data_IF_659062395162
#
_entry.id   IF_659062395162
#
_cell.length_a   1.000
_cell.length_b   1.000
_cell.length_c   1.000
_cell.angle_alpha   90.00
_cell.angle_beta   90.00
_cell.angle_gamma   90.00
#
_symmetry.space_group_name_H-M   'P 1'
#
loop_
_entity.id
_entity.type
_entity.pdbx_description
1 polymer ?
#
# COMPACT_ATOMS: atom_id res chain seq x y z
N UNK A 1 9.28 3.97 33.17
CA UNK A 1 9.21 4.66 31.61
C UNK A 1 7.70 4.78 31.28
N UNK A 2 6.99 5.69 31.56
CA UNK A 2 5.29 5.82 31.01
C UNK A 2 5.00 4.81 30.02
N UNK A 3 4.52 4.08 29.84
CA UNK A 3 4.52 3.61 28.56
C UNK A 3 3.61 4.04 27.62
N UNK A 4 2.91 5.37 28.28
CA UNK A 4 1.27 5.31 27.95
C UNK A 4 1.33 6.59 26.70
N UNK A 5 2.32 7.18 26.25
CA UNK A 5 2.25 8.27 24.96
C UNK A 5 2.53 7.52 23.63
N UNK A 6 1.60 7.92 23.38
CA UNK A 6 1.24 7.04 21.40
C UNK A 6 1.59 8.50 20.99
N UNK A 7 2.87 8.07 20.09
CA UNK A 7 3.72 8.56 19.23
C UNK A 7 3.04 8.88 17.90
N UNK A 8 1.93 10.06 17.27
CA UNK A 8 1.41 9.93 16.48
C UNK A 8 1.69 10.68 15.69
N UNK A 9 1.34 10.92 14.34
CA UNK A 9 2.24 12.20 13.65
C UNK A 9 1.19 11.43 11.86
N UNK A 10 0.61 12.62 11.44
CA UNK A 10 0.04 12.76 9.99
C UNK A 10 0.63 13.39 8.64
N UNK A 11 1.26 12.95 8.23
CA UNK A 11 2.18 13.27 6.81
C UNK A 11 1.35 12.96 5.33
N UNK A 12 1.38 14.28 4.69
CA UNK A 12 0.71 14.29 3.52
C UNK A 12 1.83 14.66 2.56
N UNK A 13 1.61 14.68 1.11
CA UNK A 13 2.74 15.18 0.12
C UNK A 13 1.97 15.37 -0.70
N UNK A 14 2.18 16.11 -1.79
CA UNK A 14 1.41 16.15 -3.09
C UNK A 14 2.78 16.11 -4.13
N UNK A 15 2.35 15.25 -5.38
CA UNK A 15 3.43 15.41 -6.45
C UNK A 15 2.85 15.75 -7.90
N UNK A 16 3.45 16.09 -8.64
CA UNK A 16 2.87 16.78 -10.24
C UNK A 16 2.97 15.13 -10.69
N UNK A 17 1.72 14.79 -11.57
CA UNK A 17 1.83 13.52 -12.36
C UNK A 17 1.78 13.91 -13.59
N UNK A 18 1.68 15.01 -14.25
CA UNK A 18 2.24 15.23 -15.59
C UNK A 18 3.03 16.55 -15.35
N UNK A 19 4.11 16.30 -15.72
CA UNK A 19 5.20 17.57 -15.95
C UNK A 19 5.05 18.07 -16.80
N UNK A 20 5.88 19.58 -17.43
CA UNK A 20 5.49 20.04 -18.92
C UNK A 20 6.31 19.07 -19.89
N UNK A 21 7.37 18.59 -19.95
CA UNK A 21 8.21 17.74 -20.90
C UNK A 21 7.78 16.28 -20.97
N UNK A 22 6.98 15.70 -20.44
CA UNK A 22 6.28 14.68 -20.50
C UNK A 22 5.96 14.45 -21.87
N UNK A 23 6.13 13.54 -22.32
CA UNK A 23 5.61 12.98 -23.57
C UNK A 23 4.23 12.42 -23.82
N UNK A 24 4.20 11.54 -22.57
CA UNK A 24 2.48 10.93 -22.56
C UNK A 24 1.74 11.40 -21.44
N UNK A 25 0.54 11.84 -21.15
CA UNK A 25 -0.02 12.90 -20.28
C UNK A 25 -0.91 11.61 -19.80
N UNK A 26 -0.88 11.35 -18.34
CA UNK A 26 -1.79 10.63 -17.76
C UNK A 26 -2.92 11.38 -17.90
N UNK A 27 -4.41 10.48 -17.94
CA UNK A 27 -5.63 10.70 -17.44
C UNK A 27 -5.92 10.42 -16.03
N UNK A 28 -7.31 11.17 -15.14
CA UNK A 28 -7.42 10.57 -13.98
C UNK A 28 -7.69 9.08 -13.70
N UNK A 29 -8.21 8.94 -14.77
CA UNK A 29 -8.30 7.51 -15.22
C UNK A 29 -7.53 6.63 -15.18
N UNK A 30 -6.31 7.19 -16.01
CA UNK A 30 -5.03 6.48 -15.85
C UNK A 30 -4.12 6.08 -14.43
N UNK A 31 -4.50 7.65 -13.75
CA UNK A 31 -3.84 7.41 -12.34
C UNK A 31 -4.59 6.65 -11.74
N UNK A 32 -5.85 6.31 -11.46
CA UNK A 32 -6.36 5.30 -10.87
C UNK A 32 -6.28 4.23 -10.88
N UNK A 33 -6.31 3.89 -12.13
CA UNK A 33 -6.15 2.78 -12.47
C UNK A 33 -4.79 2.18 -12.36
N UNK A 34 -3.56 2.96 -11.68
CA UNK A 34 -2.31 2.39 -11.66
C UNK A 34 -2.35 2.71 -10.49
N UNK A 35 -3.05 3.27 -9.69
CA UNK A 35 -3.08 3.17 -8.26
C UNK A 35 -3.82 2.05 -7.40
N UNK A 36 -4.94 1.49 -8.20
CA UNK A 36 -5.62 0.44 -8.12
C UNK A 36 -4.55 -0.80 -8.23
N UNK A 37 -3.90 -0.69 -9.55
CA UNK A 37 -2.37 -1.64 -9.31
C UNK A 37 -1.46 -1.95 -8.50
N UNK A 38 -1.38 -0.72 -8.11
CA UNK A 38 -0.14 -0.89 -7.09
C UNK A 38 -0.77 -1.26 -5.44
N UNK A 39 -2.12 -0.99 -5.62
CA UNK A 39 -2.82 -1.75 -4.31
C UNK A 39 -2.63 -3.39 -4.39
N UNK A 40 -2.57 -4.08 -5.81
CA UNK A 40 -2.70 -5.43 -5.97
C UNK A 40 -1.16 -5.83 -5.85
N UNK A 41 -0.63 -5.00 -6.79
CA UNK A 41 0.87 -5.42 -7.09
C UNK A 41 2.06 -4.28 -6.74
N UNK A 42 1.93 -4.24 -5.59
CA UNK A 42 3.10 -3.30 -5.04
C UNK A 42 4.49 -3.52 -5.24
N UNK A 43 4.49 -4.89 -5.78
CA UNK A 43 6.41 -5.45 -5.72
C UNK A 43 6.93 -4.73 -7.06
N UNK A 44 5.92 -4.37 -8.37
CA UNK A 44 5.86 -3.69 -9.57
C UNK A 44 6.81 -2.35 -9.52
N UNK A 45 6.45 -1.68 -8.21
CA UNK A 45 6.81 -0.21 -7.56
C UNK A 45 7.43 -0.08 -6.74
N UNK A 46 7.25 -0.34 -5.30
CA UNK A 46 8.26 -0.61 -4.73
C UNK A 46 9.27 -1.62 -4.22
N UNK A 47 10.77 -1.52 -4.59
CA UNK A 47 11.73 -2.68 -4.73
C UNK A 47 12.06 -3.40 -3.40
N UNK A 48 11.68 -2.34 -1.97
CA UNK A 48 11.73 -3.01 -0.83
C UNK A 48 10.03 -4.43 -0.40
N UNK A 49 9.71 -4.03 -1.91
CA UNK A 49 8.77 -5.47 -1.48
C UNK A 49 8.67 -6.73 -2.65
N UNK A 50 9.43 -7.83 -2.05
CA UNK A 50 9.77 -9.15 -2.84
C UNK A 50 8.18 -9.35 -3.28
N UNK A 51 7.33 -9.63 -2.73
CA UNK A 51 6.18 -10.53 -3.03
C UNK A 51 4.51 -9.83 -2.48
N UNK A 52 3.41 -9.80 -2.95
CA UNK A 52 2.48 -9.25 -2.77
C UNK A 52 1.43 -10.33 -2.90
N UNK A 53 0.61 -11.18 -1.80
CA UNK A 53 -0.57 -12.16 -2.01
C UNK A 53 -1.35 -11.51 -1.91
N UNK A 54 -2.66 -10.94 -2.53
CA UNK A 54 -3.74 -11.52 -2.24
C UNK A 54 -4.80 -11.72 -1.49
N UNK A 55 -4.98 -11.52 -0.33
CA UNK A 55 -5.97 -12.80 0.87
C UNK A 55 -7.41 -12.71 0.22
N UNK A 56 -8.11 -11.87 0.10
CA UNK A 56 -9.39 -11.44 -0.26
C UNK A 56 -9.55 -10.14 -0.69
N UNK A 57 -11.03 -9.73 -1.45
CA UNK A 57 -11.25 -8.77 -1.92
C UNK A 57 -12.23 -8.38 -2.29
N UNK A 58 -13.36 -7.84 -1.95
CA UNK A 58 -14.66 -7.14 -2.21
C UNK A 58 -15.02 -7.22 -3.80
N UNK A 59 -16.34 -7.99 -4.00
CA UNK A 59 -17.11 -7.74 -5.13
C UNK A 59 -16.93 -6.32 -6.20
N UNK A 60 -16.74 -5.00 -5.57
CA UNK A 60 -16.22 -4.54 -5.95
C UNK A 60 -15.32 -3.68 -6.75
N UNK A 61 -14.16 -4.44 -6.32
CA UNK A 61 -12.46 -4.33 -6.16
C UNK A 61 -11.76 -2.84 -5.07
N UNK A 62 -12.77 -2.23 -4.07
CA UNK A 62 -12.55 -1.35 -3.83
C UNK A 62 -12.00 -1.70 -1.90
N UNK A 63 -11.94 -3.02 -1.61
CA UNK A 63 -11.22 -3.47 -0.59
C UNK A 63 -10.62 -4.38 -0.64
N UNK A 64 -9.67 -4.43 -0.21
CA UNK A 64 -8.74 -6.29 -0.28
C UNK A 64 -7.95 -6.22 0.69
N UNK A 65 -7.45 -7.32 0.97
CA UNK A 65 -6.24 -7.70 2.55
C UNK A 65 -5.20 -8.72 1.46
N UNK A 66 -4.31 -8.07 1.94
CA UNK A 66 -2.88 -8.29 1.48
C UNK A 66 -2.04 -8.83 2.16
N UNK A 67 -1.08 -10.02 1.82
CA UNK A 67 0.31 -9.77 2.94
C UNK A 67 1.48 -9.53 1.78
N UNK A 68 2.08 -8.74 2.62
CA UNK A 68 3.18 -8.11 2.04
C UNK A 68 4.81 -8.87 2.22
N UNK A 69 5.28 -9.76 1.38
CA UNK A 69 6.23 -10.30 1.58
C UNK A 69 7.86 -8.89 1.55
N UNK A 70 8.66 -8.60 2.41
CA UNK A 70 9.53 -7.67 2.36
C UNK A 70 10.61 -8.05 2.03
N UNK A 71 11.27 -7.22 1.20
CA UNK A 71 12.60 -7.78 0.80
C UNK A 71 13.86 -7.29 0.94
N UNK A 72 15.23 -7.11 0.72
CA UNK A 72 16.01 -6.21 1.32
C UNK A 72 15.97 -4.52 1.08
N UNK A 73 16.19 -3.78 1.78
CA UNK A 73 15.99 -2.01 1.96
C UNK A 73 14.66 -1.28 2.49
N UNK A 74 13.99 -1.84 3.07
CA UNK A 74 12.99 -1.70 4.29
C UNK A 74 13.44 -0.63 5.59
N UNK A 75 13.18 0.58 5.78
CA UNK A 75 13.75 0.78 7.09
C UNK A 75 13.01 0.05 8.45
N UNK A 76 13.95 -0.56 8.99
CA UNK A 76 13.32 -1.52 9.93
C UNK A 76 12.66 -2.70 9.83
N UNK A 77 12.88 -3.39 8.20
CA UNK A 77 11.79 -4.64 8.33
C UNK A 77 13.35 -5.87 8.04
N UNK A 78 12.98 -6.78 8.63
CA UNK A 78 14.02 -8.01 8.22
C UNK A 78 13.53 -8.69 6.62
N UNK A 79 14.08 -9.22 6.15
CA UNK A 79 13.76 -9.44 4.56
C UNK A 79 13.40 -11.02 4.90
N UNK A 80 12.22 -11.07 4.27
CA UNK A 80 11.10 -12.14 4.65
C UNK A 80 9.99 -11.77 5.49
N UNK A 81 9.76 -10.84 6.47
CA UNK A 81 8.80 -10.29 7.17
C UNK A 81 7.64 -10.32 6.37
N UNK A 82 6.74 -10.47 6.85
CA UNK A 82 5.36 -10.29 6.02
C UNK A 82 4.63 -9.25 6.84
N UNK A 83 4.13 -8.59 6.17
CA UNK A 83 3.54 -7.74 6.67
C UNK A 83 1.66 -7.72 5.98
N UNK A 84 0.56 -7.91 6.94
CA UNK A 84 -0.67 -7.95 7.20
C UNK A 84 -1.47 -6.81 6.59
N UNK A 85 -2.07 -6.06 5.71
CA UNK A 85 -2.76 -5.00 5.70
C UNK A 85 -3.76 -4.89 4.65
N UNK A 86 -4.97 -4.15 5.47
CA UNK A 86 -6.08 -3.90 4.71
C UNK A 86 -6.11 -2.59 3.92
N UNK A 87 -6.64 -2.95 2.60
CA UNK A 87 -6.42 -1.62 1.88
C UNK A 87 -7.40 -0.94 1.09
N UNK A 88 -8.37 0.01 1.09
CA UNK A 88 -9.32 1.13 0.46
C UNK A 88 -8.89 1.91 -0.61
N UNK A 89 -8.96 1.18 -1.91
CA UNK A 89 -8.83 1.91 -3.16
C UNK A 89 -10.39 2.61 -2.82
N UNK A 90 -10.40 3.98 -3.03
CA UNK A 90 -11.24 5.16 -2.95
C UNK A 90 -10.94 6.10 -4.16
N UNK A 91 -11.88 6.07 -5.27
CA UNK A 91 -11.81 6.83 -5.86
C UNK A 91 -11.43 8.14 -5.71
N UNK A 92 -10.70 9.02 -5.95
CA UNK A 92 -10.54 10.53 -5.88
C UNK A 92 -10.36 10.38 -4.55
N UNK A 93 -9.98 9.21 -3.66
CA UNK A 93 -9.18 9.59 -2.18
C UNK A 93 -7.72 9.54 -2.26
N UNK A 94 -7.36 10.20 -1.59
CA UNK A 94 -6.05 10.34 -1.26
C UNK A 94 -5.64 9.28 -0.12
N UNK A 95 -5.82 7.87 -0.52
CA UNK A 95 -5.24 6.93 0.35
C UNK A 95 -5.32 6.75 2.04
N UNK A 96 -6.10 5.83 2.51
CA UNK A 96 -6.31 5.57 3.75
C UNK A 96 -5.83 4.09 3.78
N UNK A 97 -5.12 3.94 4.49
CA UNK A 97 -4.33 2.78 4.48
C UNK A 97 -4.42 2.13 6.32
N UNK A 98 -5.21 0.65 6.66
CA UNK A 98 -4.52 0.84 8.49
C UNK A 98 -3.86 -0.49 8.18
N UNK A 99 -3.06 -0.50 9.28
CA UNK A 99 -2.26 -2.15 9.94
C UNK A 99 -3.47 -2.79 10.49
N UNK A 100 -3.65 -3.93 9.93
CA UNK A 100 -4.55 -4.73 10.42
C UNK A 100 -3.88 -6.14 11.65
N UNK A 101 -4.04 -6.30 12.44
CA UNK A 101 -3.62 -7.05 13.41
C UNK A 101 -4.32 -8.91 12.56
N UNK A 102 -3.76 -9.49 12.07
CA UNK A 102 -4.23 -11.13 11.72
C UNK A 102 -3.43 -11.97 12.89
N UNK A 103 -3.97 -13.10 13.76
CA UNK A 103 -3.58 -14.27 14.33
C UNK A 103 -3.18 -15.18 13.41
N UNK A 104 -2.19 -15.57 13.11
CA UNK A 104 -2.17 -17.01 11.92
C UNK A 104 -2.81 -18.04 12.85
N UNK A 105 -3.96 -18.28 12.11
CA UNK A 105 -4.91 -19.95 12.61
C UNK A 105 -4.30 -20.74 12.82
N UNK A 106 -4.05 -21.48 13.77
CA UNK A 106 -2.98 -22.46 14.66
C UNK A 106 -3.99 -23.50 14.39
N UNK A 107 -3.61 -23.93 13.14
CA UNK A 107 -4.10 -25.92 12.88
C UNK A 107 -5.50 -26.03 12.85
#
# INVERSE_FOLDING_TARGET
MDSSVTFSYNISFTTVVNGPEDGTKLTAVDLWAGVAHVARMPQEFAPYVAKCDVLWETVNGKRLGRAITLGDGGVHTGNGQVLYQGVSVADRLQVDGRMAAWAKASR
#
